data_IF_134928020207
#
_entry.id   IF_134928020207
#
_cell.length_a   1.000
_cell.length_b   1.000
_cell.length_c   1.000
_cell.angle_alpha   90.00
_cell.angle_beta   90.00
_cell.angle_gamma   90.00
#
_symmetry.space_group_name_H-M   'P 1'
#
loop_
_entity.id
_entity.type
_entity.pdbx_description
1 polymer ?
#
# COMPACT_ATOMS: atom_id res chain seq x y z
N UNK A 1 -9.99 -21.11 0.43
CA UNK A 1 -10.08 -21.96 -0.91
C UNK A 1 -11.60 -22.34 -1.56
N UNK A 2 -13.03 -21.89 -0.87
CA UNK A 2 -13.78 -21.25 -1.99
C UNK A 2 -14.31 -20.28 -2.80
N UNK A 3 -13.11 -19.53 -3.09
CA UNK A 3 -13.21 -18.72 -3.77
C UNK A 3 -13.13 -18.91 -5.55
N UNK A 4 -13.61 -18.22 -6.39
CA UNK A 4 -13.37 -18.71 -7.79
C UNK A 4 -12.00 -18.25 -8.46
N UNK A 5 -11.82 -17.16 -7.82
CA UNK A 5 -10.43 -16.75 -8.38
C UNK A 5 -9.38 -15.72 -7.13
N UNK A 6 -8.56 -15.50 -6.99
CA UNK A 6 -7.62 -14.54 -6.73
C UNK A 6 -6.66 -13.72 -7.76
N UNK A 7 -6.03 -11.97 -7.16
CA UNK A 7 -5.68 -11.28 -8.14
C UNK A 7 -5.06 -10.74 -6.57
N UNK A 8 -3.65 -11.02 -6.76
CA UNK A 8 -2.36 -10.47 -6.11
C UNK A 8 -1.34 -9.84 -6.95
N UNK A 9 -1.12 -8.65 -6.29
CA UNK A 9 -0.11 -8.14 -7.22
C UNK A 9 1.12 -7.93 -6.71
N UNK A 10 2.25 -8.86 -6.89
CA UNK A 10 3.66 -8.97 -6.08
C UNK A 10 4.68 -7.42 -6.48
N UNK A 11 4.09 -6.70 -7.61
CA UNK A 11 4.68 -5.39 -7.65
C UNK A 11 4.27 -4.26 -6.63
N UNK A 12 3.35 -4.71 -5.76
CA UNK A 12 3.44 -4.13 -4.56
C UNK A 12 3.85 -4.39 -3.58
N UNK A 13 4.19 -5.19 -3.08
CA UNK A 13 4.91 -5.85 -1.83
C UNK A 13 5.65 -7.29 -1.90
N UNK A 14 5.82 -7.70 -3.42
CA UNK A 14 7.05 -8.72 -3.57
C UNK A 14 8.11 -7.96 -4.37
N UNK A 15 8.38 -6.98 -4.29
CA UNK A 15 9.41 -6.17 -4.76
C UNK A 15 9.43 -6.34 -6.67
N UNK A 16 8.98 -7.30 -7.01
CA UNK A 16 8.73 -7.11 -8.58
C UNK A 16 8.53 -5.68 -9.24
N UNK A 17 9.48 -5.02 -10.27
CA UNK A 17 9.12 -3.96 -10.95
C UNK A 17 7.40 -3.58 -11.81
N UNK A 18 6.77 -2.66 -11.31
CA UNK A 18 6.02 -2.72 -12.34
C UNK A 18 5.82 -2.64 -13.78
N UNK A 19 5.07 -3.32 -14.51
CA UNK A 19 3.91 -3.81 -14.44
C UNK A 19 3.85 -5.48 -14.28
N UNK A 20 3.03 -5.77 -12.81
CA UNK A 20 3.06 -7.28 -12.29
C UNK A 20 1.68 -7.58 -11.39
N UNK A 21 0.53 -8.39 -12.24
CA UNK A 21 0.18 -8.92 -11.57
C UNK A 21 -0.51 -10.38 -11.69
N UNK A 22 -0.58 -11.33 -10.89
CA UNK A 22 -0.84 -12.73 -10.70
C UNK A 22 -2.60 -12.82 -10.34
N UNK A 23 -3.10 -13.98 -11.21
CA UNK A 23 -4.60 -13.95 -11.40
C UNK A 23 -4.45 -15.73 -11.60
N UNK A 24 -5.04 -16.28 -10.18
CA UNK A 24 -5.21 -17.26 -10.16
C UNK A 24 -6.32 -17.40 -10.42
N UNK A 25 -7.38 -18.58 -10.57
CA UNK A 25 -8.32 -18.85 -11.10
C UNK A 25 -8.82 -20.48 -10.76
N UNK A 26 -9.83 -20.77 -10.41
CA UNK A 26 -10.55 -22.28 -10.07
C UNK A 26 -10.88 -23.08 -11.72
N UNK A 27 -11.11 -21.87 -12.88
CA UNK A 27 -11.79 -22.22 -13.61
C UNK A 27 -11.29 -21.66 -14.98
N UNK A 28 -9.93 -22.15 -15.43
CA UNK A 28 -9.15 -21.23 -16.35
C UNK A 28 -9.89 -21.55 -17.85
N UNK A 29 -10.95 -22.55 -17.59
CA UNK A 29 -11.43 -22.72 -19.26
C UNK A 29 -12.69 -21.97 -19.29
N UNK A 30 -13.10 -20.71 -18.29
CA UNK A 30 -14.01 -20.16 -18.42
C UNK A 30 -13.13 -18.39 -19.18
N UNK A 31 -12.34 -18.43 -18.37
CA UNK A 31 -11.56 -17.42 -19.25
C UNK A 31 -11.00 -17.98 -21.22
N UNK A 32 -10.88 -19.60 -21.31
CA UNK A 32 -10.62 -19.30 -22.14
C UNK A 32 -11.93 -19.43 -22.86
N UNK A 33 -12.30 -19.73 -22.85
CA UNK A 33 -14.03 -19.62 -23.63
C UNK A 33 -14.45 -17.87 -23.95
N UNK A 34 -13.78 -16.99 -23.38
CA UNK A 34 -14.02 -15.70 -23.36
C UNK A 34 -13.22 -14.97 -24.54
N UNK A 35 -12.13 -15.15 -23.76
CA UNK A 35 -11.11 -14.81 -24.46
C UNK A 35 -10.30 -15.49 -25.66
N UNK A 36 -10.60 -16.60 -25.89
CA UNK A 36 -10.18 -17.84 -27.16
C UNK A 36 -10.50 -17.39 -28.57
N UNK A 37 -9.97 -16.01 -29.75
CA UNK A 37 -10.16 -15.81 -30.49
C UNK A 37 -8.86 -16.21 -31.23
N UNK A 38 -9.33 -17.50 -32.10
CA UNK A 38 -8.07 -18.08 -32.67
C UNK A 38 -8.48 -18.16 -34.69
N UNK A 39 -7.78 -16.71 -34.57
CA UNK A 39 -7.34 -16.29 -36.23
C UNK A 39 -6.69 -17.86 -36.92
N UNK A 40 -7.36 -18.08 -38.12
CA UNK A 40 -6.40 -18.93 -38.94
C UNK A 40 -5.12 -19.09 -39.15
N UNK A 41 -4.58 -17.96 -39.02
CA UNK A 41 -3.10 -17.57 -39.02
C UNK A 41 -2.21 -18.27 -37.35
N UNK A 42 -2.88 -18.31 -36.90
CA UNK A 42 -1.82 -18.35 -35.26
C UNK A 42 -2.51 -20.22 -35.21
N UNK A 43 -2.77 -20.61 -35.63
CA UNK A 43 -3.08 -22.41 -35.75
C UNK A 43 -1.63 -23.09 -36.41
N UNK A 44 -0.65 -22.87 -35.03
CA UNK A 44 0.64 -23.18 -35.01
C UNK A 44 0.49 -24.90 -35.19
N UNK A 45 1.55 -25.62 -35.77
CA UNK A 45 2.30 -26.84 -35.51
C UNK A 45 1.91 -27.53 -34.12
N UNK A 46 1.82 -26.55 -33.03
CA UNK A 46 1.85 -27.37 -31.99
C UNK A 46 0.52 -27.78 -31.79
N UNK A 47 -0.19 -27.13 -31.97
CA UNK A 47 -1.89 -27.68 -31.85
C UNK A 47 -1.77 -29.21 -32.75
N UNK A 48 -1.25 -29.09 -34.35
CA UNK A 48 -1.15 -30.20 -34.51
C UNK A 48 -0.17 -31.50 -34.47
N UNK A 49 0.61 -31.11 -33.30
CA UNK A 49 1.88 -31.89 -32.60
C UNK A 49 1.09 -32.86 -30.96
N UNK A 50 -0.05 -32.31 -30.95
CA UNK A 50 -0.74 -32.65 -29.24
C UNK A 50 -0.31 -32.31 -27.92
N UNK A 51 0.77 -31.21 -28.42
CA UNK A 51 1.67 -30.55 -27.09
C UNK A 51 0.61 -29.54 -26.58
N UNK A 52 -0.50 -29.87 -25.69
CA UNK A 52 -1.53 -28.91 -25.24
C UNK A 52 -0.14 -28.11 -24.43
N UNK A 53 0.17 -27.27 -24.97
CA UNK A 53 1.02 -26.05 -23.85
C UNK A 53 0.09 -24.92 -23.60
N UNK A 54 -0.61 -24.44 -22.63
CA UNK A 54 -1.44 -23.17 -22.88
C UNK A 54 -0.98 -22.21 -23.18
N UNK A 55 -1.93 -21.51 -24.60
CA UNK A 55 -1.34 -20.32 -24.95
C UNK A 55 -1.87 -19.13 -24.13
N UNK A 56 -1.29 -18.28 -23.57
CA UNK A 56 -1.65 -16.88 -22.76
C UNK A 56 -2.35 -15.85 -23.62
N UNK A 57 -2.35 -16.39 -24.50
CA UNK A 57 -3.28 -15.12 -25.28
C UNK A 57 -4.79 -15.42 -24.97
N UNK A 58 -4.87 -16.89 -24.82
CA UNK A 58 -6.39 -16.88 -24.31
C UNK A 58 -6.87 -17.18 -22.90
N UNK A 59 -6.45 -15.98 -22.14
CA UNK A 59 -6.42 -16.12 -20.80
C UNK A 59 -6.66 -14.58 -20.71
N UNK A 60 -6.42 -13.30 -21.29
CA UNK A 60 -6.89 -12.11 -20.95
C UNK A 60 -7.16 -11.63 -22.42
N UNK A 61 -7.23 -10.33 -22.59
CA UNK A 61 -7.38 -9.20 -23.76
C UNK A 61 -5.68 -9.34 -24.62
N UNK A 62 -4.71 -9.31 -24.29
CA UNK A 62 -3.83 -9.09 -24.93
C UNK A 62 -2.93 -10.48 -25.82
N UNK A 63 -3.01 -10.13 -26.57
CA UNK A 63 -2.86 -11.41 -27.80
C UNK A 63 -1.39 -11.17 -27.92
N UNK A 64 -0.10 -10.32 -27.93
CA UNK A 64 1.31 -9.97 -27.60
C UNK A 64 1.34 -9.34 -26.20
N UNK A 65 2.37 -10.48 -25.33
CA UNK A 65 2.46 -10.15 -24.12
C UNK A 65 4.53 -9.88 -23.89
N UNK A 66 4.40 -9.38 -23.27
CA UNK A 66 6.21 -9.04 -22.60
C UNK A 66 6.24 -10.38 -21.78
N UNK A 67 7.84 -10.59 -21.34
CA UNK A 67 7.44 -11.54 -20.56
C UNK A 67 7.89 -11.18 -19.37
N UNK A 68 6.91 -11.25 -18.70
CA UNK A 68 6.85 -10.60 -17.32
C UNK A 68 7.12 -11.57 -16.73
N UNK A 69 7.33 -12.96 -16.75
CA UNK A 69 7.42 -14.25 -15.35
C UNK A 69 9.14 -13.55 -15.32
N UNK A 70 9.83 -13.44 -16.42
CA UNK A 70 11.09 -13.24 -16.19
C UNK A 70 11.86 -12.70 -14.45
N UNK A 71 11.14 -11.33 -14.93
CA UNK A 71 11.41 -10.62 -13.60
C UNK A 71 11.35 -11.05 -12.73
N UNK A 72 10.09 -11.95 -12.16
CA UNK A 72 9.35 -12.41 -10.96
C UNK A 72 10.29 -13.59 -10.60
N UNK A 73 10.80 -14.43 -11.35
CA UNK A 73 11.66 -15.72 -11.67
C UNK A 73 12.93 -15.08 -10.65
N UNK A 74 13.60 -14.07 -11.02
CA UNK A 74 14.85 -13.43 -10.76
C UNK A 74 14.49 -12.79 -9.16
N UNK A 75 13.48 -12.22 -8.88
CA UNK A 75 12.99 -11.84 -7.85
C UNK A 75 12.93 -13.32 -6.52
N UNK A 76 12.11 -13.96 -7.24
CA UNK A 76 12.30 -15.23 -6.39
C UNK A 76 12.99 -16.10 -6.07
N UNK A 77 14.09 -15.88 -6.99
CA UNK A 77 15.52 -16.97 -6.87
C UNK A 77 16.88 -15.95 -6.19
N UNK A 78 16.78 -14.57 -6.56
CA UNK A 78 17.73 -14.21 -5.65
C UNK A 78 17.26 -13.85 -3.88
N UNK A 79 16.08 -13.62 -3.69
CA UNK A 79 15.40 -13.23 -2.53
C UNK A 79 15.33 -14.66 -1.62
N UNK A 80 14.74 -16.07 -2.58
CA UNK A 80 14.41 -17.11 -1.93
C UNK A 80 12.70 -17.07 -1.37
N UNK A 81 12.01 -18.07 -0.82
CA UNK A 81 10.62 -18.16 -0.19
C UNK A 81 11.35 -17.66 0.61
N UNK A 82 12.27 -17.90 2.21
CA UNK A 82 12.03 -17.15 3.46
C UNK A 82 12.69 -15.28 3.32
N UNK A 83 13.78 -15.18 2.46
CA UNK A 83 13.76 -14.12 2.25
C UNK A 83 12.96 -12.95 1.31
N UNK A 84 12.15 -13.61 0.96
CA UNK A 84 10.95 -12.40 0.92
C UNK A 84 10.17 -12.64 1.96
N UNK A 85 9.61 -13.55 2.73
CA UNK A 85 8.79 -13.97 4.14
C UNK A 85 9.19 -12.62 5.23
N UNK A 86 10.84 -12.61 5.18
CA UNK A 86 11.81 -11.89 6.18
C UNK A 86 10.83 -10.63 6.14
N UNK A 87 11.59 -10.30 4.77
CA UNK A 87 10.78 -8.87 4.26
C UNK A 87 9.39 -8.19 4.86
N UNK A 88 8.59 -8.98 4.17
CA UNK A 88 7.24 -8.96 4.80
C UNK A 88 7.22 -8.55 6.62
N UNK A 89 7.70 -9.74 7.19
CA UNK A 89 7.75 -9.50 8.32
C UNK A 89 8.39 -8.38 9.25
N UNK A 90 9.50 -7.62 8.81
CA UNK A 90 9.74 -6.87 8.92
C UNK A 90 9.03 -5.45 8.70
N UNK A 91 8.39 -5.41 7.28
CA UNK A 91 7.59 -4.33 7.24
C UNK A 91 6.67 -4.38 8.04
N UNK A 92 5.86 -5.39 8.29
CA UNK A 92 5.17 -5.65 8.96
C UNK A 92 5.01 -5.07 10.89
N UNK A 93 6.55 -5.59 11.27
CA UNK A 93 7.03 -5.43 12.76
C UNK A 93 7.28 -3.80 12.67
N UNK A 94 7.49 -3.55 11.51
CA UNK A 94 7.77 -1.35 11.11
C UNK A 94 6.67 -0.76 11.86
N UNK A 95 5.67 -1.25 11.17
CA UNK A 95 4.45 -0.82 11.08
C UNK A 95 3.65 -0.79 12.44
N UNK A 96 3.77 -1.88 12.92
CA UNK A 96 3.43 -2.17 14.39
C UNK A 96 4.34 -1.27 15.49
N UNK A 97 5.46 -1.08 14.92
CA UNK A 97 6.31 0.25 15.87
C UNK A 97 5.99 1.43 15.81
N UNK A 98 5.59 1.82 14.72
CA UNK A 98 5.19 2.85 14.45
C UNK A 98 3.55 3.26 15.26
N UNK A 99 2.79 2.33 14.91
CA UNK A 99 1.50 2.39 15.66
C UNK A 99 2.07 2.32 17.41
N UNK A 100 2.82 1.69 18.04
CA UNK A 100 3.42 2.01 19.27
C UNK A 100 3.56 3.32 19.94
N UNK A 101 4.30 4.26 18.85
CA UNK A 101 4.65 5.37 18.84
C UNK A 101 3.27 6.15 18.51
N UNK A 102 2.60 6.27 17.94
CA UNK A 102 1.43 6.68 17.89
C UNK A 102 0.20 6.78 18.95
N UNK A 103 0.55 5.62 19.63
CA UNK A 103 -0.43 5.22 20.74
C UNK A 103 0.54 5.87 22.12
N UNK A 104 1.73 5.79 21.93
CA UNK A 104 2.55 5.92 23.29
C UNK A 104 2.14 7.81 23.26
N UNK A 105 1.73 8.78 22.25
CA UNK A 105 1.78 10.15 21.98
C UNK A 105 0.11 10.52 22.08
N UNK A 106 -0.64 11.09 23.48
CA UNK A 106 -1.87 11.59 23.60
C UNK A 106 -2.01 12.52 22.64
N UNK A 107 -1.39 13.11 21.99
CA UNK A 107 -1.85 13.91 20.64
C UNK A 107 -2.11 13.54 19.85
N UNK A 108 -2.23 12.16 19.00
CA UNK A 108 -2.74 11.50 18.00
C UNK A 108 -3.13 9.50 18.26
N UNK A 109 -3.98 9.30 17.40
CA UNK A 109 -4.58 8.34 18.02
C UNK A 109 -4.78 7.63 16.30
N UNK A 110 -4.67 6.38 16.34
CA UNK A 110 -5.04 5.33 15.46
C UNK A 110 -6.05 4.99 15.01
N UNK A 111 -6.87 5.06 13.78
CA UNK A 111 -8.13 4.89 13.72
C UNK A 111 -8.48 3.78 12.43
N UNK A 112 -7.14 3.08 12.86
CA UNK A 112 -7.67 1.04 12.28
C UNK A 112 -6.86 0.09 12.76
N UNK A 113 -7.39 -1.11 13.05
CA UNK A 113 -6.24 -2.06 13.48
C UNK A 113 -4.82 -2.02 12.59
N UNK A 114 -3.67 -2.65 12.81
CA UNK A 114 -2.61 -2.37 12.24
C UNK A 114 -2.26 -3.71 12.27
N UNK A 115 -2.70 -4.53 11.11
CA UNK A 115 -2.85 -5.96 10.52
C UNK A 115 -1.51 -6.60 10.01
N UNK A 116 -0.97 -5.37 8.90
CA UNK A 116 0.15 -5.52 8.27
C UNK A 116 0.91 -4.32 7.62
N UNK A 117 1.49 -3.56 7.06
CA UNK A 117 2.05 -2.58 6.79
C UNK A 117 1.83 -1.09 6.28
N UNK A 118 0.52 -0.80 6.91
CA UNK A 118 -0.26 0.24 6.57
C UNK A 118 -0.96 0.90 7.79
N UNK A 119 -0.29 1.98 8.46
CA UNK A 119 -0.85 2.35 9.64
C UNK A 119 -1.88 3.79 9.30
N UNK A 120 -3.16 4.03 9.82
CA UNK A 120 -3.37 4.69 9.67
C UNK A 120 -4.11 5.85 11.36
N UNK A 121 -4.14 7.17 11.27
CA UNK A 121 -3.92 7.40 12.59
C UNK A 121 -3.66 9.31 11.75
N UNK A 122 -4.63 10.00 13.44
CA UNK A 122 -4.49 11.42 12.95
C UNK A 122 -4.28 11.73 14.06
N UNK A 123 -3.85 13.28 14.00
CA UNK A 123 -3.67 13.84 15.18
C UNK A 123 -4.99 14.76 15.93
N UNK A 124 -5.25 14.62 17.16
CA UNK A 124 -6.33 14.72 18.11
C UNK A 124 -6.58 16.22 18.15
N UNK A 125 -7.65 17.17 18.65
CA UNK A 125 -7.57 17.74 18.97
C UNK A 125 -7.09 18.26 20.50
N UNK A 126 -6.13 19.32 20.46
CA UNK A 126 -5.28 19.50 21.70
C UNK A 126 -6.14 19.85 22.56
N UNK A 127 -6.58 19.79 23.79
CA UNK A 127 -7.25 20.59 24.67
C UNK A 127 -6.48 21.17 25.53
N UNK A 128 -6.47 22.39 24.63
CA UNK A 128 -5.59 23.78 25.82
C UNK A 128 -6.47 24.50 26.98
N UNK A 129 -7.28 23.34 27.53
CA UNK A 129 -7.71 23.67 28.99
C UNK A 129 -8.83 24.56 28.68
N UNK A 130 -9.08 24.99 27.42
CA UNK A 130 -10.30 26.09 27.44
C UNK A 130 -11.76 25.28 26.59
N UNK A 131 -11.85 24.04 26.66
CA UNK A 131 -12.88 22.84 26.90
C UNK A 131 -13.97 22.80 25.53
N UNK A 132 -13.18 23.14 24.40
CA UNK A 132 -13.40 23.11 23.53
C UNK A 132 -12.81 22.14 22.44
N UNK A 133 -13.72 20.68 22.13
CA UNK A 133 -13.16 20.00 21.11
C UNK A 133 -13.39 20.52 19.81
N UNK A 134 -12.40 20.30 18.80
CA UNK A 134 -13.02 21.24 17.60
C UNK A 134 -14.14 19.48 17.03
N UNK A 135 -14.97 20.24 16.00
CA UNK A 135 -15.89 19.63 15.15
C UNK A 135 -15.00 18.45 14.72
N UNK A 136 -15.45 17.79 14.33
CA UNK A 136 -15.40 16.38 13.33
C UNK A 136 -14.58 16.67 12.17
N UNK A 137 -15.22 17.65 11.30
CA UNK A 137 -14.74 18.70 10.03
C UNK A 137 -13.69 19.46 10.34
N UNK A 138 -13.68 20.15 11.06
CA UNK A 138 -12.68 21.02 11.79
C UNK A 138 -11.15 20.52 12.01
N UNK A 139 -11.29 19.31 12.44
CA UNK A 139 -10.41 17.76 12.60
C UNK A 139 -10.02 17.31 12.02
N UNK A 140 -11.02 17.54 10.59
CA UNK A 140 -10.59 16.87 9.72
C UNK A 140 -9.46 17.86 8.79
N UNK A 141 -10.40 19.16 8.56
CA UNK A 141 -9.21 20.14 7.77
C UNK A 141 -8.02 20.52 8.44
N UNK A 142 -8.13 20.41 10.11
CA UNK A 142 -6.72 20.38 10.44
C UNK A 142 -5.99 19.12 10.14
N UNK A 143 -6.03 18.06 9.69
CA UNK A 143 -5.61 16.78 10.07
C UNK A 143 -5.14 16.90 8.15
N UNK A 144 -5.72 17.85 7.34
CA UNK A 144 -5.78 17.62 6.40
C UNK A 144 -4.43 19.12 5.57
N UNK A 145 -4.40 19.94 6.82
CA UNK A 145 -3.51 21.04 6.64
C UNK A 145 -1.58 20.32 7.52
N UNK A 146 -2.13 19.73 8.39
CA UNK A 146 -0.78 18.56 8.82
C UNK A 146 0.29 17.90 7.75
N UNK A 147 -0.86 17.05 7.04
CA UNK A 147 -0.81 16.39 5.91
C UNK A 147 -0.09 17.64 5.12
N UNK A 148 -0.58 18.68 4.48
CA UNK A 148 0.15 19.19 3.59
C UNK A 148 1.23 19.61 3.74
N UNK A 149 1.71 20.21 4.81
CA UNK A 149 3.11 20.59 5.55
C UNK A 149 3.82 19.20 5.76
N UNK A 150 3.52 18.55 6.27
CA UNK A 150 4.50 17.16 5.99
C UNK A 150 5.25 17.09 4.71
N UNK A 151 4.49 17.35 4.02
CA UNK A 151 4.37 16.55 2.29
C UNK A 151 5.22 17.88 1.68
N UNK A 152 4.84 19.02 2.05
CA UNK A 152 6.06 20.40 1.69
C UNK A 152 7.29 20.37 2.08
N UNK A 153 7.62 19.62 2.66
CA UNK A 153 8.71 19.71 3.29
C UNK A 153 9.86 19.29 2.33
N UNK A 154 9.17 17.58 1.84
CA UNK A 154 9.62 16.92 1.11
C UNK A 154 10.74 16.10 1.17
N UNK A 155 10.74 15.85 2.65
CA UNK A 155 11.57 15.11 3.29
C UNK A 155 10.44 13.78 3.07
N UNK A 156 9.37 13.65 3.35
CA UNK A 156 8.56 12.11 3.60
C UNK A 156 7.12 12.44 2.58
N UNK A 157 6.50 11.38 2.15
CA UNK A 157 5.51 11.84 1.14
C UNK A 157 4.50 10.97 2.32
N UNK A 158 3.78 11.24 2.21
CA UNK A 158 2.47 10.57 2.83
C UNK A 158 1.12 10.80 2.40
N UNK A 159 -0.09 9.81 2.36
CA UNK A 159 -1.30 10.21 1.98
C UNK A 159 -2.33 9.67 2.86
N UNK A 160 -3.52 10.46 2.33
CA UNK A 160 -4.57 10.10 3.29
C UNK A 160 -5.84 9.10 2.74
N UNK A 161 -6.96 8.95 3.82
CA UNK A 161 -8.26 8.28 3.25
C UNK A 161 -9.03 9.08 4.10
N UNK A 162 -10.31 8.30 4.06
CA UNK A 162 -11.25 9.04 5.05
C UNK A 162 -12.16 7.34 5.19
N UNK A 163 -11.88 7.60 6.68
CA UNK A 163 -12.60 6.01 7.43
C UNK A 163 -14.12 6.71 8.42
N UNK A 164 -15.02 6.18 8.17
CA UNK A 164 -16.32 6.43 8.69
C UNK A 164 -16.16 8.41 8.55
N UNK A 165 -15.93 9.04 7.64
CA UNK A 165 -16.17 10.40 7.67
C UNK A 165 -14.89 10.96 8.05
N UNK A 166 -13.87 10.29 9.11
CA UNK A 166 -12.17 10.33 9.63
C UNK A 166 -11.13 10.72 8.62
N UNK A 167 -10.69 11.91 8.69
CA UNK A 167 -9.01 11.68 7.77
C UNK A 167 -8.46 10.92 8.72
N UNK A 168 -8.01 10.18 8.12
CA UNK A 168 -6.64 9.17 8.55
C UNK A 168 -5.12 9.55 7.29
N UNK A 169 -4.44 9.97 8.42
CA UNK A 169 -3.19 9.96 7.67
C UNK A 169 -2.25 8.14 7.28
N UNK A 170 -1.69 8.28 6.31
CA UNK A 170 -1.51 6.74 6.16
C UNK A 170 0.10 6.88 5.75
N UNK A 171 0.89 5.86 7.15
CA UNK A 171 2.02 5.20 6.46
C UNK A 171 2.11 3.99 6.17
N UNK A 172 2.62 3.73 4.61
CA UNK A 172 2.48 2.47 4.29
C UNK A 172 3.54 2.12 4.00
N UNK A 173 4.21 1.19 5.23
CA UNK A 173 5.97 0.31 5.06
C UNK A 173 5.49 -0.33 3.65
N UNK A 174 6.38 -0.61 2.82
CA UNK A 174 6.49 -0.94 2.03
C UNK A 174 7.44 -0.99 0.80
N UNK A 175 8.63 0.31 1.38
CA UNK A 175 9.94 0.67 0.53
C UNK A 175 10.60 -0.51 1.15
N UNK A 176 11.81 -1.23 0.18
CA UNK A 176 12.46 -1.88 0.45
C UNK A 176 13.82 -1.31 1.13
N UNK A 177 13.93 -0.20 1.22
CA UNK A 177 15.24 0.87 1.70
C UNK A 177 14.48 0.86 2.80
N UNK A 178 13.11 1.26 3.23
CA UNK A 178 12.56 1.76 4.36
C UNK A 178 13.36 0.92 5.73
N UNK A 179 13.28 2.07 7.05
CA UNK A 179 14.13 0.72 8.00
C UNK A 179 13.90 1.67 9.09
N UNK A 180 13.92 1.39 10.84
CA UNK A 180 13.54 1.95 11.67
C UNK A 180 14.06 3.47 12.25
N UNK A 181 15.04 4.01 11.77
CA UNK A 181 15.76 4.81 11.63
C UNK A 181 15.07 6.04 10.41
N UNK A 182 14.34 5.82 9.30
CA UNK A 182 13.56 6.58 8.61
C UNK A 182 12.56 6.82 9.36
N UNK A 183 12.00 5.81 9.49
CA UNK A 183 10.46 6.09 10.36
C UNK A 183 10.25 6.74 11.55
N UNK A 184 11.49 6.63 12.32
CA UNK A 184 12.28 8.04 13.19
C UNK A 184 11.83 9.02 13.03
N UNK A 185 12.67 9.72 12.26
CA UNK A 185 13.00 10.75 11.17
C UNK A 185 11.46 11.25 10.74
N UNK A 186 10.42 10.14 10.39
CA UNK A 186 9.65 10.89 9.72
C UNK A 186 8.67 11.50 10.97
N UNK A 187 8.50 10.34 12.17
CA UNK A 187 7.76 10.44 13.18
C UNK A 187 8.05 11.68 14.09
N UNK A 188 9.51 11.93 14.19
CA UNK A 188 10.07 13.64 14.84
C UNK A 188 9.76 14.39 13.83
N UNK A 189 9.82 14.83 12.47
CA UNK A 189 8.52 15.45 11.95
C UNK A 189 7.38 16.10 11.88
N UNK A 190 6.41 14.56 12.04
CA UNK A 190 5.56 14.81 12.04
C UNK A 190 4.96 15.62 13.52
N UNK A 191 6.00 15.24 14.66
CA UNK A 191 5.58 15.56 16.08
C UNK A 191 6.43 17.28 15.92
N UNK A 192 7.07 17.84 15.10
CA UNK A 192 7.68 19.31 14.97
C UNK A 192 6.52 20.02 14.00
N UNK A 193 5.87 19.59 12.80
CA UNK A 193 4.97 19.90 12.00
C UNK A 193 3.65 20.08 12.99
N UNK A 194 3.27 19.27 13.48
CA UNK A 194 2.16 19.43 14.58
C UNK A 194 2.46 20.72 15.51
N UNK A 195 3.41 20.79 15.91
CA UNK A 195 3.89 21.45 17.02
C UNK A 195 3.60 23.22 16.40
N UNK A 196 4.39 23.02 15.23
CA UNK A 196 4.35 24.50 14.41
C UNK A 196 2.87 24.62 14.09
N UNK A 197 2.07 24.00 13.92
CA UNK A 197 0.42 24.27 13.65
C UNK A 197 -0.15 24.37 14.11
N UNK A 198 0.23 24.13 15.61
CA UNK A 198 -0.48 24.23 16.80
C UNK A 198 -0.36 25.89 17.11
N UNK A 199 1.23 25.78 16.90
CA UNK A 199 1.41 27.52 17.51
C UNK A 199 1.07 28.61 16.66
N UNK A 200 0.91 28.27 15.46
CA UNK A 200 -0.26 29.57 14.68
C UNK A 200 -1.23 29.40 15.08
N UNK A 201 -2.33 28.25 15.11
CA UNK A 201 -3.73 28.46 15.63
C UNK A 201 -3.63 29.29 16.92
N UNK A 202 -3.08 29.25 17.81
CA UNK A 202 -2.81 29.78 19.36
C UNK A 202 -3.05 31.15 19.10
N UNK A 203 -2.17 31.74 18.03
CA UNK A 203 -1.74 33.33 17.86
C UNK A 203 -2.52 33.84 17.15
N UNK A 204 -3.61 32.96 15.89
CA UNK A 204 -4.45 33.58 15.42
C UNK A 204 -6.28 33.98 15.84
N UNK A 205 -6.33 32.74 17.15
CA UNK A 205 -7.91 32.56 18.13
C UNK A 205 -7.10 32.70 19.22
N UNK A 206 -7.05 33.76 19.93
CA UNK A 206 -6.93 34.05 21.41
C UNK A 206 -7.80 33.88 22.14
#
# INVERSE_FOLDING_TARGET
ERADSVVFNPHKWLFVPRDFSTLYVRRPEALRRVFSLVPEYLRGDAERAGQMMPNYMDYGIQLGRRFRALKAWFVIRCFGREGLAARIREACRLALLVAEWIRSDERFETLAPVEMGVVCFRARAINDGRGSTLSEEALNEFNERLLARINATGETYLTHTRLHGRLALRIAVGNLLTNETHLAQVWELIGKQLNLLTDEQLRFYP
#
